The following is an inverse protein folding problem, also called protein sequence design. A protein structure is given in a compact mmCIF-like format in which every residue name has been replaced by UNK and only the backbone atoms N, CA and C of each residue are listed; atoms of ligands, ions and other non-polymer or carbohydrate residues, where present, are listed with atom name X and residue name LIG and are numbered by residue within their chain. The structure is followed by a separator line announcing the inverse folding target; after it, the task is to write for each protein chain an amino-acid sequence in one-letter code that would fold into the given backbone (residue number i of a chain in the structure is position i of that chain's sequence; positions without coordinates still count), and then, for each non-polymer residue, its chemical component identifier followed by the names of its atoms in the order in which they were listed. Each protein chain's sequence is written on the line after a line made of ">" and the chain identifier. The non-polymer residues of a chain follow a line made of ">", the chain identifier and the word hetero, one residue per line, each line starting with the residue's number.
data_IF_825550397252
#
_entry.id   IF_825550397252
#
_cell.length_a   1.000
_cell.length_b   1.000
_cell.length_c   1.000
_cell.angle_alpha   90.00
_cell.angle_beta   90.00
_cell.angle_gamma   90.00
#
_symmetry.space_group_name_H-M   'P 1'
#
loop_
_entity.id
_entity.type
_entity.pdbx_description
1 polymer ?
#
# COMPACT_ATOMS: atom_id res chain seq x y z
N UNK A 1 8.19 20.72 -27.41
CA UNK A 1 9.05 19.84 -26.51
C UNK A 1 8.10 19.82 -25.14
N UNK A 2 7.15 19.43 -25.26
CA UNK A 2 6.52 18.54 -23.89
C UNK A 2 7.43 18.08 -23.28
N UNK A 3 8.09 18.81 -22.03
CA UNK A 3 8.50 17.70 -20.84
C UNK A 3 7.71 16.80 -20.49
N UNK A 4 8.42 15.40 -20.30
CA UNK A 4 7.83 14.02 -19.99
C UNK A 4 7.20 14.42 -18.57
N UNK A 5 6.81 13.05 -17.49
CA UNK A 5 6.14 13.38 -16.33
C UNK A 5 7.58 13.20 -16.04
N UNK A 6 8.32 13.86 -15.04
CA UNK A 6 9.82 13.63 -14.44
C UNK A 6 9.43 12.49 -13.32
N UNK A 7 10.16 11.73 -13.52
CA UNK A 7 9.76 10.28 -12.24
C UNK A 7 10.03 10.60 -11.27
N UNK A 8 9.04 10.70 -10.42
CA UNK A 8 8.81 11.42 -8.96
C UNK A 8 9.08 9.97 -8.14
N UNK A 9 10.56 10.01 -7.21
CA UNK A 9 10.47 9.14 -6.70
C UNK A 9 9.46 8.81 -5.75
N UNK A 10 9.43 7.64 -5.23
CA UNK A 10 7.59 7.16 -4.63
C UNK A 10 9.05 6.31 -3.34
N UNK A 11 8.59 7.16 -2.45
CA UNK A 11 9.25 6.80 -0.93
C UNK A 11 8.16 5.40 0.02
N UNK A 12 7.67 4.84 0.49
CA UNK A 12 7.08 4.35 1.47
C UNK A 12 8.35 3.93 2.73
N UNK A 13 7.15 4.33 3.67
CA UNK A 13 7.82 3.94 5.09
C UNK A 13 6.79 3.22 5.66
N UNK A 14 7.61 1.78 5.32
CA UNK A 14 6.57 0.67 6.30
C UNK A 14 6.80 0.86 7.67
N UNK A 15 5.25 0.61 9.01
CA UNK A 15 5.38 0.76 9.85
C UNK A 15 4.71 -0.77 11.18
N UNK A 16 4.34 -1.50 10.10
CA UNK A 16 3.66 -2.67 10.72
C UNK A 16 2.75 -2.77 11.73
N UNK A 17 2.00 -1.22 11.30
CA UNK A 17 1.23 -0.64 12.49
C UNK A 17 -0.28 -0.73 11.80
N UNK A 18 -1.09 -0.55 12.19
CA UNK A 18 -2.91 -0.77 11.52
C UNK A 18 -3.45 0.62 12.43
N UNK A 19 -2.95 1.28 12.69
CA UNK A 19 -3.36 3.06 12.94
C UNK A 19 -2.55 3.60 12.91
N UNK A 20 -3.30 5.23 12.22
CA UNK A 20 -2.12 6.21 11.92
C UNK A 20 -1.84 7.30 13.42
N UNK A 21 -1.96 6.56 14.16
CA UNK A 21 -1.01 6.99 15.39
C UNK A 21 0.12 6.07 15.45
N UNK A 22 -0.07 4.83 15.76
CA UNK A 22 0.90 4.39 16.01
C UNK A 22 2.23 3.92 14.89
N UNK A 23 1.31 4.05 13.52
CA UNK A 23 2.31 4.13 12.41
C UNK A 23 3.33 5.36 12.19
N UNK A 24 2.68 6.49 12.57
CA UNK A 24 3.11 7.84 12.62
C UNK A 24 4.40 8.39 13.69
N UNK A 25 4.07 6.90 14.82
CA UNK A 25 5.43 7.18 15.92
C UNK A 25 6.56 6.49 15.58
N UNK A 26 5.96 4.87 15.05
CA UNK A 26 7.15 4.38 14.22
C UNK A 26 8.00 4.86 13.39
N UNK A 27 7.06 5.77 12.18
CA UNK A 27 7.97 6.64 11.40
C UNK A 27 9.07 7.29 11.56
N UNK A 28 8.39 7.91 12.90
CA UNK A 28 9.25 9.12 13.54
C UNK A 28 10.32 8.76 14.20
N UNK A 29 10.40 7.94 14.82
CA UNK A 29 11.17 6.96 15.50
C UNK A 29 12.28 6.16 14.39
N UNK A 30 12.26 5.55 13.65
CA UNK A 30 13.39 5.13 12.60
C UNK A 30 13.89 6.59 11.85
N UNK A 31 12.93 7.18 11.60
CA UNK A 31 13.51 9.32 11.40
C UNK A 31 15.12 9.04 11.97
N UNK A 32 14.19 9.18 13.41
CA UNK A 32 15.26 9.78 14.66
C UNK A 32 16.72 8.66 14.65
N UNK A 33 16.12 7.59 14.25
CA UNK A 33 17.32 6.70 14.75
C UNK A 33 18.16 6.60 13.23
N UNK A 34 18.06 7.04 11.77
CA UNK A 34 18.81 7.48 11.09
C UNK A 34 19.31 8.94 10.93
N UNK A 35 19.10 9.62 11.74
CA UNK A 35 19.39 10.82 11.94
C UNK A 35 20.74 11.03 13.15
N UNK A 36 20.54 9.50 13.96
CA UNK A 36 21.59 9.82 14.80
C UNK A 36 20.65 10.89 16.25
N UNK A 37 19.37 11.22 15.88
CA UNK A 37 18.74 12.16 16.91
C UNK A 37 17.50 11.68 17.66
N UNK A 38 16.89 12.52 18.62
CA UNK A 38 15.85 12.07 19.74
C UNK A 38 14.74 11.89 18.53
N UNK A 39 13.41 11.36 19.24
CA UNK A 39 12.12 11.38 18.59
C UNK A 39 11.99 12.47 18.62
N UNK A 40 12.14 13.98 19.91
CA UNK A 40 11.60 15.05 20.28
C UNK A 40 12.47 15.78 19.18
N UNK A 41 13.27 15.61 18.99
CA UNK A 41 13.81 16.60 17.63
C UNK A 41 13.37 16.55 16.07
N UNK A 42 13.15 15.13 16.48
CA UNK A 42 12.64 14.61 14.48
C UNK A 42 10.63 15.22 14.63
N UNK A 43 10.67 15.11 15.39
CA UNK A 43 8.90 15.90 15.69
C UNK A 43 8.98 17.54 15.27
N UNK A 44 9.68 18.07 15.98
CA UNK A 44 10.20 19.55 15.89
C UNK A 44 10.78 19.66 14.45
N UNK A 45 11.28 18.84 13.39
CA UNK A 45 12.06 19.09 12.19
C UNK A 45 11.07 18.61 11.14
N UNK A 46 10.17 18.97 10.55
CA UNK A 46 9.75 18.07 9.33
C UNK A 46 10.44 16.97 8.84
N UNK A 47 10.95 15.26 9.08
CA UNK A 47 11.99 14.63 8.77
C UNK A 47 11.73 14.47 7.42
N UNK A 48 10.48 15.04 6.56
CA UNK A 48 10.20 14.23 5.08
C UNK A 48 10.67 15.79 4.49
N UNK A 49 11.15 16.82 5.13
CA UNK A 49 11.12 17.93 3.99
C UNK A 49 12.63 17.86 3.13
N UNK A 50 12.48 18.39 1.60
CA UNK A 50 13.95 18.52 1.43
C UNK A 50 14.69 19.06 1.87
N UNK A 51 14.88 19.65 2.96
CA UNK A 51 15.95 20.53 3.47
C UNK A 51 16.27 19.37 4.42
N UNK A 52 15.67 18.08 5.39
CA UNK A 52 16.28 17.20 5.78
C UNK A 52 17.00 16.19 4.98
N UNK A 53 17.28 16.57 3.77
CA UNK A 53 18.57 15.46 2.79
C UNK A 53 17.75 13.99 2.79
N UNK A 54 16.64 13.61 3.00
CA UNK A 54 16.44 11.91 3.79
C UNK A 54 16.02 11.68 2.00
N UNK A 55 14.87 12.69 1.67
CA UNK A 55 13.72 11.79 0.34
C UNK A 55 13.24 12.79 -0.48
N UNK A 56 13.72 12.53 -1.59
CA UNK A 56 12.91 13.41 -2.42
C UNK A 56 11.51 12.45 -3.45
N UNK A 57 10.35 13.61 -3.77
CA UNK A 57 9.72 13.09 -4.22
C UNK A 57 8.21 13.01 -3.29
N UNK A 58 7.45 11.81 -3.84
CA UNK A 58 6.16 11.64 -2.88
C UNK A 58 6.64 10.16 -1.78
N UNK A 59 6.01 10.70 -0.14
CA UNK A 59 6.20 10.40 0.71
C UNK A 59 4.94 9.55 1.13
N UNK A 60 5.09 8.27 1.28
CA UNK A 60 3.92 7.62 2.01
C UNK A 60 4.29 7.09 3.38
N UNK A 61 2.88 6.65 4.45
CA UNK A 61 3.23 5.99 5.57
C UNK A 61 2.57 4.73 5.14
N UNK A 62 3.16 3.72 5.75
CA UNK A 62 2.56 2.10 5.61
C UNK A 62 1.83 2.00 6.65
N UNK A 63 0.52 1.46 6.33
CA UNK A 63 -0.52 1.04 7.38
C UNK A 63 -0.16 -0.25 6.81
N UNK A 64 -0.33 -0.96 7.91
CA UNK A 64 -0.77 -2.62 7.92
C UNK A 64 0.36 -3.87 7.89
N UNK A 65 0.52 -4.39 7.01
CA UNK A 65 1.36 -5.57 6.69
C UNK A 65 1.12 -6.98 7.55
N UNK A 66 2.86 -7.60 7.48
CA UNK A 66 2.37 -9.60 7.79
C UNK A 66 2.58 -9.83 8.99
N UNK A 67 2.42 -8.78 10.21
CA UNK A 67 2.30 -9.38 11.37
C UNK A 67 0.89 -8.69 12.25
N UNK A 68 0.69 -9.25 13.37
CA UNK A 68 -0.69 -9.12 13.88
C UNK A 68 -1.20 -7.92 14.57
N UNK A 69 -0.10 -6.49 14.12
CA UNK A 69 -0.13 -5.33 14.88
C UNK A 69 -0.74 -4.28 13.37
N UNK A 70 -0.44 -5.50 12.12
CA UNK A 70 -0.90 -4.79 10.76
C UNK A 70 -1.97 -5.23 10.30
N UNK A 71 -2.98 -6.19 11.53
CA UNK A 71 -3.93 -7.42 10.52
C UNK A 71 -4.88 -6.01 10.96
N UNK A 72 -5.93 -5.60 9.80
CA UNK A 72 -6.55 -4.82 8.97
C UNK A 72 -8.26 -5.88 9.87
N UNK A 73 -9.23 -4.60 10.75
CA UNK A 73 -10.30 -5.14 11.07
C UNK A 73 -10.87 -4.02 11.02
N UNK A 74 -12.69 -4.24 10.78
CA UNK A 74 -13.35 -2.78 11.27
C UNK A 74 -12.82 -2.10 12.83
N UNK A 75 -12.52 -2.83 13.77
CA UNK A 75 -12.30 -2.18 14.53
C UNK A 75 -10.92 -1.10 14.42
N UNK A 76 -10.00 -1.89 14.09
CA UNK A 76 -8.57 -1.21 13.25
C UNK A 76 -8.69 -0.33 13.11
N UNK A 77 -9.76 -0.18 11.42
CA UNK A 77 -10.03 0.91 10.58
C UNK A 77 -10.95 2.05 11.12
N UNK A 78 -11.73 1.31 12.38
CA UNK A 78 -12.49 2.86 12.64
C UNK A 78 -11.86 3.47 13.78
N UNK A 79 -10.78 2.45 14.45
CA UNK A 79 -9.79 3.08 15.39
C UNK A 79 -8.37 4.27 14.86
N UNK A 80 -8.22 3.95 13.12
CA UNK A 80 -7.02 4.32 12.73
C UNK A 80 -6.87 5.74 12.79
N UNK A 81 -7.72 6.49 13.06
CA UNK A 81 -7.59 8.03 12.84
C UNK A 81 -8.19 8.81 11.45
N UNK A 82 -8.36 7.46 10.56
CA UNK A 82 -9.08 8.38 9.47
C UNK A 82 -9.95 9.76 9.41
N UNK A 83 -10.09 10.47 10.52
CA UNK A 83 -10.83 11.81 10.63
C UNK A 83 -10.43 13.05 9.93
N UNK A 84 -10.23 13.90 9.27
CA UNK A 84 -9.66 14.98 8.97
C UNK A 84 -8.59 15.48 10.12
N UNK A 85 -8.78 15.63 11.39
CA UNK A 85 -7.64 15.96 12.23
C UNK A 85 -6.40 15.34 11.96
N UNK A 86 -6.76 13.27 12.08
CA UNK A 86 -5.54 12.77 11.69
C UNK A 86 -5.19 12.49 10.52
N UNK A 87 -5.80 12.63 9.47
CA UNK A 87 -5.22 12.88 8.36
C UNK A 87 -4.59 14.38 8.02
N UNK A 88 -4.29 15.42 8.82
CA UNK A 88 -4.29 16.73 8.96
C UNK A 88 -3.30 16.29 9.36
N UNK A 89 -3.13 15.62 10.63
CA UNK A 89 -1.70 15.53 11.08
C UNK A 89 -0.60 14.88 10.55
N UNK A 90 -1.02 13.51 9.36
CA UNK A 90 -0.26 12.87 8.79
C UNK A 90 0.42 13.55 7.70
N UNK A 91 -0.42 14.84 7.01
CA UNK A 91 0.07 16.05 5.95
C UNK A 91 0.97 16.76 6.61
N UNK A 92 0.71 17.02 8.07
CA UNK A 92 1.77 18.27 8.82
C UNK A 92 3.13 17.28 8.63
N UNK A 93 2.93 16.29 8.93
CA UNK A 93 4.27 15.32 9.00
C UNK A 93 5.42 14.97 7.48
N UNK A 94 4.61 15.65 6.39
CA UNK A 94 5.24 15.69 5.41
C UNK A 94 4.74 14.90 4.51
N UNK A 95 4.02 13.96 4.41
CA UNK A 95 3.16 12.63 3.92
C UNK A 95 2.65 13.03 3.00
N UNK A 96 2.69 12.42 1.73
CA UNK A 96 1.90 12.81 0.42
C UNK A 96 0.62 12.08 0.12
N UNK A 97 0.81 10.79 0.91
CA UNK A 97 -0.40 9.81 0.90
C UNK A 97 -0.27 8.96 1.81
N UNK A 98 -1.10 7.79 2.18
CA UNK A 98 -1.05 6.77 2.93
C UNK A 98 -0.72 5.42 2.36
N UNK A 99 -0.38 4.35 2.00
CA UNK A 99 -0.10 2.71 1.58
C UNK A 99 -0.59 2.16 2.27
N UNK A 100 -1.52 1.08 2.33
CA UNK A 100 -2.49 0.62 2.67
C UNK A 100 -1.90 -0.88 2.72
N UNK A 101 -0.84 -1.47 3.10
CA UNK A 101 -0.45 -2.71 3.34
C UNK A 101 -1.38 -4.07 3.71
N UNK A 102 -2.16 -4.41 2.71
CA UNK A 102 -3.50 -5.11 3.00
C UNK A 102 -2.82 -6.69 3.26
N UNK A 103 -1.95 -7.24 3.84
CA UNK A 103 -1.87 -9.10 3.98
C UNK A 103 -2.14 -9.92 4.34
N UNK A 104 -3.01 -9.40 5.93
CA UNK A 104 -3.53 -9.89 7.27
C UNK A 104 -5.01 -9.15 7.28
N UNK A 105 -6.08 -9.46 7.26
CA UNK A 105 -7.07 -9.27 7.58
C UNK A 105 -8.38 -10.25 8.24
N UNK A 106 -9.23 -9.31 9.20
CA UNK A 106 -9.37 -10.26 10.22
C UNK A 106 -11.04 -9.34 10.41
N UNK A 107 -12.28 -9.99 10.63
CA UNK A 107 -12.99 -9.84 10.48
C UNK A 107 -14.31 -10.54 9.21
N UNK A 108 -15.82 -9.32 9.38
CA UNK A 108 -16.67 -9.74 7.94
C UNK A 108 -16.62 -9.56 7.25
N UNK A 109 -16.49 -9.76 5.78
CA UNK A 109 -16.38 -9.42 4.39
C UNK A 109 -16.55 -7.77 4.37
N UNK A 110 -17.60 -8.09 3.98
CA UNK A 110 -18.35 -7.08 3.94
C UNK A 110 -18.39 -5.21 4.65
N UNK A 111 -18.69 -5.68 5.98
CA UNK A 111 -18.29 -4.44 6.49
C UNK A 111 -16.74 -3.96 6.38
N UNK A 112 -15.97 -5.05 6.46
CA UNK A 112 -14.30 -4.44 6.17
C UNK A 112 -14.05 -3.86 4.63
N UNK A 113 -14.49 -4.75 3.58
CA UNK A 113 -14.65 -4.04 2.77
C UNK A 113 -15.09 -2.69 2.24
N UNK A 114 -16.02 -2.04 3.22
CA UNK A 114 -17.01 -1.06 3.06
C UNK A 114 -15.91 0.05 4.08
N UNK A 115 -15.19 -0.12 5.29
CA UNK A 115 -14.29 0.26 5.87
C UNK A 115 -13.00 0.47 5.48
N UNK A 116 -12.35 0.14 4.43
CA UNK A 116 -11.58 -0.05 3.63
C UNK A 116 -11.65 1.82 2.63
N UNK A 117 -12.97 1.08 1.85
CA UNK A 117 -13.24 1.80 0.89
C UNK A 117 -13.71 3.38 1.72
N UNK A 118 -14.40 3.49 2.76
CA UNK A 118 -14.48 4.67 3.60
C UNK A 118 -13.13 5.13 3.89
N UNK A 119 -11.89 4.94 4.44
CA UNK A 119 -10.82 5.03 4.85
C UNK A 119 -10.14 5.70 3.71
N UNK A 120 -10.15 5.48 2.19
CA UNK A 120 -9.70 5.70 0.88
C UNK A 120 -10.35 6.60 0.51
N UNK A 121 -11.27 6.72 0.76
CA UNK A 121 -12.27 8.26 0.41
C UNK A 121 -12.06 9.03 1.52
N UNK A 122 -11.85 8.93 2.49
CA UNK A 122 -11.36 10.25 3.78
C UNK A 122 -9.67 10.36 3.29
N UNK A 123 -8.99 9.66 3.08
CA UNK A 123 -7.70 9.98 2.48
C UNK A 123 -7.82 11.18 0.91
N UNK A 124 -8.51 10.60 0.03
CA UNK A 124 -8.97 11.98 -0.97
C UNK A 124 -9.66 12.79 -0.75
N UNK A 125 -10.96 13.28 0.46
CA UNK A 125 -10.97 14.12 0.44
C UNK A 125 -10.27 14.88 1.34
N UNK A 126 -9.10 14.51 1.96
CA UNK A 126 -8.29 15.06 2.42
C UNK A 126 -7.04 16.04 1.71
N UNK A 127 -7.20 15.31 0.38
CA UNK A 127 -6.39 15.52 -0.63
C UNK A 127 -5.21 14.79 -0.39
N UNK A 128 -5.24 13.56 -0.09
CA UNK A 128 -4.00 12.72 -0.15
C UNK A 128 -4.13 11.20 -1.12
N UNK A 129 -2.83 10.98 -1.23
CA UNK A 129 -2.97 9.87 -2.35
C UNK A 129 -2.90 8.48 -1.74
N UNK A 130 -3.88 7.70 -2.49
CA UNK A 130 -4.21 6.14 -1.41
C UNK A 130 -3.41 5.32 -2.61
N UNK A 131 -2.24 4.62 -2.24
CA UNK A 131 -1.66 2.74 -2.04
C UNK A 131 -2.31 2.50 -1.53
N UNK A 132 -2.47 0.89 -2.38
CA UNK A 132 -2.93 -0.23 -1.68
C UNK A 132 -1.60 -0.91 -2.15
N UNK A 133 -1.20 -1.92 -1.42
CA UNK A 133 -0.34 -3.20 -1.90
C UNK A 133 -0.97 -4.00 -0.78
N UNK A 134 -0.66 -5.05 -1.42
CA UNK A 134 -1.10 -6.52 -1.27
C UNK A 134 0.10 -8.07 -0.98
N UNK A 135 -0.08 -9.37 -0.69
CA UNK A 135 0.49 -10.45 -1.44
C UNK A 135 -0.16 -10.93 -2.91
N UNK A 136 0.84 -10.56 -3.71
CA UNK A 136 0.54 -10.68 -4.83
C UNK A 136 -0.29 -10.23 -5.52
N UNK A 137 -1.64 -10.88 -5.32
CA UNK A 137 -2.84 -10.77 -5.96
C UNK A 137 -4.18 -10.31 -4.68
N UNK A 138 -4.43 -10.50 -3.70
CA UNK A 138 -4.82 -10.58 -2.91
C UNK A 138 -4.05 -10.61 -1.31
N UNK A 139 -4.99 -10.42 -0.03
CA UNK A 139 -3.91 -10.41 1.05
C UNK A 139 -3.74 -11.87 1.14
N UNK A 140 -2.48 -12.42 2.16
CA UNK A 140 -2.42 -13.97 2.17
C UNK A 140 -3.26 -14.46 2.76
N UNK A 141 -3.62 -13.88 4.25
CA UNK A 141 -4.19 -14.13 5.04
C UNK A 141 -5.66 -13.66 5.39
N UNK A 142 -6.67 -13.64 5.47
CA UNK A 142 -8.24 -13.69 5.40
C UNK A 142 -8.99 -14.49 6.26
N UNK A 143 -10.36 -14.12 6.71
CA UNK A 143 -11.01 -14.96 8.15
C UNK A 143 -11.10 -15.76 7.13
N UNK A 144 -11.95 -15.57 5.56
CA UNK A 144 -12.74 -16.33 4.73
C UNK A 144 -11.91 -16.08 2.64
N UNK A 145 -11.56 -17.15 1.82
CA UNK A 145 -11.45 -16.65 0.46
C UNK A 145 -13.00 -16.00 0.15
N UNK A 146 -14.03 -15.83 0.63
CA UNK A 146 -14.91 -14.56 0.46
C UNK A 146 -14.14 -12.96 0.78
N UNK A 147 -14.01 -13.67 2.07
CA UNK A 147 -13.26 -11.85 1.85
C UNK A 147 -12.05 -11.31 1.28
N UNK A 148 -10.96 -12.18 0.68
CA UNK A 148 -10.15 -12.02 -0.82
C UNK A 148 -10.83 -11.24 -1.49
N UNK A 149 -11.84 -12.25 -2.38
CA UNK A 149 -12.60 -11.97 -3.44
C UNK A 149 -13.53 -10.73 -3.11
N UNK A 150 -14.15 -10.45 -2.22
CA UNK A 150 -14.64 -8.59 -1.83
C UNK A 150 -14.24 -7.81 -1.72
N UNK A 151 -12.86 -8.09 -0.78
CA UNK A 151 -11.57 -7.10 -1.34
C UNK A 151 -10.93 -6.48 -2.75
N UNK A 152 -10.45 -7.90 -3.43
CA UNK A 152 -10.27 -7.50 -4.56
C UNK A 152 -11.58 -6.89 -5.85
N UNK A 153 -12.69 -7.35 -5.26
CA UNK A 153 -13.67 -7.09 -6.28
C UNK A 153 -13.74 -5.17 -5.96
N UNK A 154 -13.87 -5.00 -4.55
CA UNK A 154 -13.72 -3.51 -4.09
C UNK A 154 -12.85 -2.58 -4.77
N UNK A 155 -11.94 -3.22 -4.32
CA UNK A 155 -10.17 -2.52 -5.22
C UNK A 155 -10.73 -2.29 -6.39
N UNK A 156 -11.13 -2.99 -7.43
CA UNK A 156 -10.92 -3.01 -8.68
C UNK A 156 -12.35 -2.23 -9.40
N UNK A 157 -13.70 -1.68 -8.37
CA UNK A 157 -14.12 -0.77 -8.36
C UNK A 157 -14.55 0.55 -7.84
N UNK A 158 -13.00 0.56 -6.98
CA UNK A 158 -12.51 2.10 -6.63
C UNK A 158 -12.26 2.88 -7.21
N UNK A 159 -12.74 4.27 -7.26
CA UNK A 159 -12.03 5.59 -7.80
C UNK A 159 -10.91 6.13 -6.79
N UNK A 160 -11.16 5.44 -6.03
CA UNK A 160 -10.44 6.22 -4.47
C UNK A 160 -8.82 5.62 -4.50
N UNK A 161 -8.57 4.79 -5.29
CA UNK A 161 -7.22 3.98 -5.20
C UNK A 161 -6.27 4.50 -6.55
N UNK A 162 -5.69 5.29 -6.01
CA UNK A 162 -4.15 5.85 -6.89
C UNK A 162 -3.27 5.11 -7.76
N UNK A 163 -2.58 4.05 -6.31
CA UNK A 163 -1.75 3.22 -7.03
C UNK A 163 -1.94 1.96 -6.34
N UNK A 164 -1.52 1.00 -7.43
CA UNK A 164 -1.46 -0.25 -6.54
C UNK A 164 -0.61 -1.09 -7.03
N UNK A 165 0.11 -1.71 -5.56
CA UNK A 165 1.68 -2.13 -6.04
C UNK A 165 1.38 -3.66 -5.18
N UNK A 166 0.96 -4.52 -6.26
CA UNK A 166 1.42 -5.79 -5.75
C UNK A 166 2.68 -6.32 -5.28
N UNK A 167 3.09 -6.95 -4.30
CA UNK A 167 4.34 -8.08 -3.97
C UNK A 167 4.65 -8.90 -4.40
N UNK A 168 5.41 -8.62 -5.57
CA UNK A 168 5.90 -9.83 -6.53
C UNK A 168 7.28 -10.89 -5.14
N UNK A 169 6.99 -10.82 -4.50
CA UNK A 169 8.11 -11.67 -3.63
C UNK A 169 6.98 -12.19 -1.95
N UNK A 170 7.84 -13.08 -1.67
CA UNK A 170 7.42 -13.60 -0.44
C UNK A 170 7.68 -13.31 1.10
N UNK A 171 9.44 -13.37 0.83
CA UNK A 171 10.39 -13.50 1.72
C UNK A 171 11.08 -12.01 1.25
N UNK A 172 10.81 -11.55 0.52
CA UNK A 172 12.39 -9.94 0.08
C UNK A 172 13.48 -10.66 -0.28
N UNK A 173 13.94 -12.01 -0.38
CA UNK A 173 14.81 -12.72 -0.94
C UNK A 173 15.07 -13.67 -2.19
N UNK A 174 14.19 -13.58 -3.07
CA UNK A 174 13.73 -14.32 -4.23
C UNK A 174 15.09 -13.64 -5.52
N UNK A 175 15.66 -14.67 -5.88
CA UNK A 175 16.21 -14.09 -7.02
C UNK A 175 15.49 -13.53 -8.50
N UNK A 176 14.22 -13.75 -8.03
CA UNK A 176 13.50 -13.34 -9.44
C UNK A 176 12.02 -13.09 -9.19
N UNK A 177 11.00 -11.91 -9.64
CA UNK A 177 9.69 -11.70 -9.08
C UNK A 177 9.02 -13.23 -9.15
N UNK A 178 8.22 -12.73 -8.37
CA UNK A 178 6.83 -13.89 -7.94
C UNK A 178 5.71 -13.38 -8.73
N UNK A 179 5.45 -14.49 -9.10
CA UNK A 179 4.24 -13.93 -10.39
C UNK A 179 2.94 -14.72 -9.97
N UNK A 180 2.91 -15.84 -9.04
CA UNK A 180 1.71 -16.73 -8.69
C UNK A 180 0.98 -15.33 -7.85
N UNK A 181 -0.85 -16.37 -7.98
CA UNK A 181 -1.68 -15.54 -7.43
C UNK A 181 -1.83 -15.77 -5.63
N UNK A 182 -2.15 -15.13 -5.51
CA UNK A 182 -2.83 -15.28 -3.97
C UNK A 182 -4.08 -16.28 -3.64
N UNK A 183 -4.70 -17.14 -3.68
CA UNK A 183 -5.54 -17.84 -3.98
C UNK A 183 -6.25 -17.63 -3.24
N UNK A 184 -7.89 -16.86 -3.82
CA UNK A 184 -8.93 -17.26 -3.52
C UNK A 184 -10.10 -17.99 -3.16
N UNK A 185 -10.09 -19.02 -4.24
CA UNK A 185 -10.26 -20.60 -3.91
C UNK A 185 -9.39 -21.22 -3.86
N UNK A 186 -9.50 -22.70 -3.83
CA UNK A 186 -8.77 -23.98 -3.88
C UNK A 186 -8.61 -24.31 -5.69
N UNK A 187 -9.83 -23.98 -5.81
CA UNK A 187 -9.63 -24.34 -7.92
C UNK A 187 -8.90 -22.82 -8.53
N UNK A 188 -8.66 -22.00 -7.84
CA UNK A 188 -8.05 -20.86 -8.77
C UNK A 188 -6.85 -21.25 -9.55
N UNK A 189 -7.31 -20.31 -10.81
CA UNK A 189 -6.03 -20.31 -12.31
C UNK A 189 -5.82 -19.26 -12.22
N UNK A 190 -4.62 -18.92 -12.54
CA UNK A 190 -4.23 -17.96 -13.01
C UNK A 190 -4.78 -16.81 -13.95
N UNK A 191 -6.03 -17.19 -14.68
CA UNK A 191 -6.86 -16.75 -15.48
C UNK A 191 -8.51 -16.64 -15.27
N UNK A 192 -8.72 -17.77 -14.06
CA UNK A 192 -10.42 -17.48 -13.98
C UNK A 192 -10.29 -17.38 -12.36
N UNK A 193 -9.39 -16.90 -11.82
CA UNK A 193 -9.69 -16.51 -10.90
C UNK A 193 -10.42 -15.37 -10.40
N UNK A 194 -11.53 -14.65 -9.36
CA UNK A 194 -11.65 -13.51 -8.87
C UNK A 194 -10.41 -12.82 -8.42
N UNK A 195 -9.21 -13.57 -7.57
CA UNK A 195 -8.18 -12.79 -7.40
C UNK A 195 -6.94 -12.81 -8.45
N UNK A 196 -7.20 -13.12 -9.73
CA UNK A 196 -6.45 -13.29 -11.10
C UNK A 196 -5.87 -11.81 -11.47
N UNK A 197 -4.61 -12.05 -12.20
CA UNK A 197 -4.30 -10.55 -12.49
C UNK A 197 -5.08 -10.41 -13.96
N UNK A 198 -5.65 -10.64 -13.86
CA UNK A 198 -6.98 -10.32 -15.11
C UNK A 198 -8.25 -10.06 -14.86
N UNK A 199 -8.18 -10.16 -13.48
CA UNK A 199 -9.53 -9.26 -12.57
C UNK A 199 -8.68 -8.15 -12.25
N UNK A 200 -8.01 -7.72 -11.80
CA UNK A 200 -7.21 -6.53 -10.80
C UNK A 200 -6.74 -6.30 -11.83
N UNK A 201 -6.08 -5.98 -13.19
CA UNK A 201 -6.00 -5.35 -14.30
C UNK A 201 -7.38 -4.32 -14.73
N UNK A 202 -8.67 -4.62 -14.38
CA UNK A 202 -9.66 -3.35 -14.60
C UNK A 202 -9.67 -2.40 -13.46
N UNK A 203 -8.27 -2.18 -12.66
CA UNK A 203 -8.15 -1.14 -11.65
C UNK A 203 -7.72 -0.04 -12.41
N UNK A 204 -8.43 1.48 -12.07
CA UNK A 204 -7.82 2.47 -12.33
C UNK A 204 -6.38 2.95 -12.07
N UNK A 205 -6.21 2.85 -11.09
CA UNK A 205 -4.80 2.80 -10.63
C UNK A 205 -4.00 2.72 -10.95
N UNK A 206 -3.12 3.12 -11.17
CA UNK A 206 -1.19 3.24 -12.01
C UNK A 206 -0.60 1.95 -11.16
N UNK A 207 -0.22 1.35 -11.88
CA UNK A 207 0.70 -0.27 -11.29
C UNK A 207 2.02 0.20 -11.28
N UNK A 208 2.67 -0.36 -10.10
CA UNK A 208 3.83 0.04 -9.55
C UNK A 208 4.29 -0.71 -8.59
N UNK A 209 4.23 -2.37 -9.43
CA UNK A 209 5.38 -3.20 -8.44
C UNK A 209 6.21 -3.23 -7.50
N UNK A 210 5.84 -3.94 -6.33
CA UNK A 210 6.66 -3.80 -5.11
C UNK A 210 7.53 -5.20 -5.71
N UNK A 211 8.88 -4.45 -5.28
CA UNK A 211 10.05 -5.71 -6.19
C UNK A 211 10.81 -5.87 -4.78
N UNK A 212 11.61 -6.82 -4.60
CA UNK A 212 12.88 -7.15 -3.52
C UNK A 212 13.89 -7.04 -4.34
N UNK A 213 14.37 -6.37 -4.99
CA UNK A 213 14.87 -5.97 -5.60
C UNK A 213 14.98 -4.83 -7.12
N UNK A 214 15.62 -3.69 -7.33
CA UNK A 214 15.72 -2.89 -9.28
C UNK A 214 15.33 -3.93 -10.08
N UNK A 215 16.68 -4.59 -9.92
CA UNK A 215 17.08 -5.94 -11.19
C UNK A 215 15.95 -6.85 -11.39
N UNK A 216 15.22 -6.57 -11.07
CA UNK A 216 13.73 -7.78 -10.97
C UNK A 216 13.05 -6.80 -11.78
N UNK A 217 12.81 -5.51 -12.26
CA UNK A 217 11.80 -4.35 -12.92
C UNK A 217 11.82 -4.86 -14.25
N UNK A 218 13.00 -5.21 -15.11
CA UNK A 218 12.63 -5.59 -16.39
C UNK A 218 11.57 -6.92 -16.65
N UNK A 219 11.80 -7.68 -15.71
CA UNK A 219 11.26 -9.00 -15.84
C UNK A 219 9.52 -8.73 -15.55
N UNK A 220 9.07 -8.13 -14.70
CA UNK A 220 7.93 -7.15 -13.98
C UNK A 220 7.03 -6.73 -14.95
N UNK A 221 8.07 -6.04 -15.65
CA UNK A 221 7.54 -5.33 -16.79
C UNK A 221 7.08 -5.95 -17.73
N UNK A 222 8.16 -6.78 -18.30
CA UNK A 222 7.59 -8.01 -19.35
C UNK A 222 6.29 -8.81 -18.98
N UNK A 223 6.29 -9.12 -17.71
CA UNK A 223 5.06 -10.30 -17.71
C UNK A 223 3.52 -9.29 -17.68
N UNK A 224 3.73 -8.20 -16.74
CA UNK A 224 2.65 -7.66 -16.79
C UNK A 224 1.85 -6.72 -18.64
N UNK A 225 2.90 -6.40 -19.36
CA UNK A 225 2.80 -6.09 -20.91
C UNK A 225 2.31 -7.24 -21.63
N UNK A 226 2.42 -8.48 -21.19
CA UNK A 226 2.01 -9.57 -21.86
C UNK A 226 0.14 -9.64 -21.32
N UNK A 227 -0.05 -8.93 -19.69
CA UNK A 227 -1.25 -8.98 -19.49
C UNK A 227 -2.31 -7.24 -19.89
N UNK A 228 -1.47 -6.67 -21.17
CA UNK A 228 -1.79 -5.63 -21.56
C UNK A 228 -1.98 -4.33 -20.18
N UNK A 229 -1.21 -4.53 -19.30
CA UNK A 229 -0.80 -3.36 -18.09
C UNK A 229 0.35 -2.79 -17.61
N UNK A 230 0.02 -1.35 -17.98
CA UNK A 230 1.21 -0.70 -18.23
C UNK A 230 1.73 -0.58 -16.30
N UNK A 231 3.20 -0.74 -16.49
CA UNK A 231 3.91 -0.63 -15.22
C UNK A 231 4.44 0.50 -15.21
N UNK A 232 4.90 1.33 -14.19
CA UNK A 232 5.42 2.42 -13.53
C UNK A 232 6.62 1.81 -12.71
N UNK A 233 8.19 1.63 -12.69
CA UNK A 233 9.02 1.40 -11.66
C UNK A 233 9.50 2.92 -10.91
#
# INVERSE_FOLDING_TARGET
>A
MCAGPESRNLNVIFSGEATLSSALTVAFQQQATALGKSLSETHLLNPFSADAGLHTGLQFISLGGSNAAGAFSNETLHGAGFTPKGLASVKAAGFSGICFDVEVTEGAADTLAAALEAAFVACKKAGMLVMVTTSHTAPFAAATDHTKRLLVDSWVNSSSIDIFSPQLYTSGYEPRPQFELTPCLPTDTLFESRCSWERLKKMKAMWVPSLSSAEHYPAAEEFFAKLDIETRG
#
